data_IF_729700702774
#
_entry.id   IF_729700702774
#
_cell.length_a   1.000
_cell.length_b   1.000
_cell.length_c   1.000
_cell.angle_alpha   90.00
_cell.angle_beta   90.00
_cell.angle_gamma   90.00
#
_symmetry.space_group_name_H-M   'P 1'
#
loop_
_entity.id
_entity.type
_entity.pdbx_description
1 polymer ?
#
# COMPACT_ATOMS: atom_id res chain seq x y z
N UNK A 1 12.50 -37.24 10.31
CA UNK A 1 13.41 -37.26 11.58
C UNK A 1 14.07 -38.66 11.42
N UNK A 2 16.19 -38.55 11.38
CA UNK A 2 16.63 -39.94 11.74
C UNK A 2 16.33 -40.09 13.37
N UNK A 3 16.02 -41.44 13.86
CA UNK A 3 15.42 -41.03 15.06
C UNK A 3 16.71 -42.18 15.64
N UNK A 4 17.61 -41.66 16.70
CA UNK A 4 18.84 -42.89 17.42
C UNK A 4 18.28 -43.49 18.51
N UNK A 5 18.56 -44.97 18.65
CA UNK A 5 18.44 -45.98 19.55
C UNK A 5 19.33 -46.78 19.81
N UNK A 6 19.98 -46.23 20.98
CA UNK A 6 20.95 -46.78 21.29
C UNK A 6 20.83 -48.35 21.91
N UNK A 7 21.74 -49.01 22.08
CA UNK A 7 21.76 -50.51 22.33
C UNK A 7 22.29 -50.30 24.44
N UNK A 8 22.37 -49.87 24.73
CA UNK A 8 22.22 -49.81 26.51
C UNK A 8 21.69 -48.43 26.64
N UNK A 9 20.73 -48.56 27.34
CA UNK A 9 19.42 -47.20 27.78
C UNK A 9 20.87 -46.34 28.63
N UNK A 10 21.59 -47.27 29.83
CA UNK A 10 22.51 -46.38 30.65
C UNK A 10 23.78 -45.18 30.03
N UNK A 11 23.27 -44.84 28.75
CA UNK A 11 24.68 -44.02 27.71
C UNK A 11 23.59 -42.67 28.00
N UNK A 12 22.48 -42.33 28.49
CA UNK A 12 21.69 -41.02 28.90
C UNK A 12 21.74 -40.14 29.91
N UNK A 13 22.54 -41.18 31.32
CA UNK A 13 22.29 -40.19 32.42
C UNK A 13 24.12 -39.77 32.49
N UNK A 14 24.54 -38.69 31.24
CA UNK A 14 25.60 -38.07 31.70
C UNK A 14 25.48 -36.40 31.62
N UNK A 15 25.59 -35.93 33.08
CA UNK A 15 25.29 -34.24 32.74
C UNK A 15 26.70 -33.71 32.66
N UNK A 16 27.91 -34.46 32.43
CA UNK A 16 29.01 -33.42 31.67
C UNK A 16 28.89 -33.24 29.64
N UNK A 17 29.85 -32.18 29.99
CA UNK A 17 30.22 -32.38 28.08
C UNK A 17 30.88 -33.65 27.02
N UNK A 18 30.24 -34.67 27.42
CA UNK A 18 30.49 -35.54 26.95
C UNK A 18 30.49 -35.22 25.11
N UNK A 19 31.17 -35.36 24.45
CA UNK A 19 30.79 -36.48 22.89
C UNK A 19 29.92 -37.06 22.70
N UNK A 20 28.87 -36.86 22.16
CA UNK A 20 27.55 -38.03 22.02
C UNK A 20 28.29 -38.46 20.12
N UNK A 21 28.91 -39.60 20.50
CA UNK A 21 29.74 -40.14 19.32
C UNK A 21 27.91 -40.60 18.27
N UNK A 22 27.61 -39.99 17.22
CA UNK A 22 26.78 -40.71 16.37
C UNK A 22 27.05 -41.17 15.06
N UNK A 23 26.79 -42.93 15.60
CA UNK A 23 27.23 -44.15 14.40
C UNK A 23 25.97 -43.53 13.20
N UNK A 24 26.20 -43.53 12.26
CA UNK A 24 25.66 -43.61 10.82
C UNK A 24 24.61 -44.98 10.63
N UNK A 25 23.53 -44.80 10.19
CA UNK A 25 22.76 -45.46 10.20
C UNK A 25 21.74 -45.57 9.03
N UNK A 26 21.20 -46.33 8.27
CA UNK A 26 20.53 -46.37 7.31
C UNK A 26 18.92 -46.26 8.35
N UNK A 27 17.96 -45.53 8.23
CA UNK A 27 16.81 -45.60 8.27
C UNK A 27 15.87 -46.30 8.24
N UNK A 28 15.05 -47.21 9.39
CA UNK A 28 14.09 -48.27 8.77
C UNK A 28 12.69 -47.78 8.17
N UNK A 29 12.42 -46.31 8.90
CA UNK A 29 11.07 -45.94 8.72
C UNK A 29 11.46 -44.37 8.55
N UNK A 30 10.16 -43.75 8.10
CA UNK A 30 10.31 -42.15 7.77
C UNK A 30 8.99 -41.98 8.40
N UNK A 31 8.86 -41.10 9.05
CA UNK A 31 7.72 -40.61 9.63
C UNK A 31 7.54 -38.57 9.08
N UNK A 32 6.82 -38.62 8.99
CA UNK A 32 6.00 -36.92 8.53
C UNK A 32 5.80 -35.96 9.24
N UNK A 33 5.93 -34.84 9.63
CA UNK A 33 6.01 -34.11 10.61
C UNK A 33 4.73 -33.91 11.36
N UNK A 34 3.37 -34.33 11.25
CA UNK A 34 2.04 -34.34 11.92
C UNK A 34 2.27 -35.69 12.65
N UNK A 35 2.91 -36.80 12.07
CA UNK A 35 3.27 -37.95 13.12
C UNK A 35 3.98 -37.78 14.11
N UNK A 36 5.08 -37.13 13.70
CA UNK A 36 6.09 -37.11 15.12
C UNK A 36 5.51 -35.97 16.00
N UNK A 37 4.34 -35.03 15.89
CA UNK A 37 3.86 -34.43 16.95
C UNK A 37 2.96 -35.57 17.38
N UNK A 38 2.30 -36.42 17.22
CA UNK A 38 1.85 -37.23 17.59
C UNK A 38 2.14 -38.27 18.49
N UNK A 39 3.48 -38.42 18.43
CA UNK A 39 4.20 -39.24 19.21
C UNK A 39 5.33 -38.65 20.41
N UNK A 40 5.01 -36.91 20.42
CA UNK A 40 5.77 -36.73 21.54
C UNK A 40 5.21 -35.96 23.16
N UNK A 41 5.63 -36.76 24.37
CA UNK A 41 4.99 -37.19 25.24
C UNK A 41 5.47 -35.84 26.12
N UNK A 42 6.44 -35.75 25.83
CA UNK A 42 7.61 -34.46 27.37
C UNK A 42 8.56 -34.05 26.34
N UNK A 43 9.11 -33.05 26.73
CA UNK A 43 10.36 -32.22 26.57
C UNK A 43 11.03 -31.73 27.82
N UNK A 44 12.49 -32.08 27.87
CA UNK A 44 13.12 -31.68 29.06
C UNK A 44 14.32 -31.13 28.04
N UNK A 45 14.71 -30.09 28.91
CA UNK A 45 15.65 -28.81 28.60
C UNK A 45 17.23 -29.77 28.90
N UNK A 46 18.45 -29.89 28.06
CA UNK A 46 19.20 -30.42 28.40
C UNK A 46 20.29 -29.56 28.01
N UNK A 47 21.56 -29.49 28.58
CA UNK A 47 22.82 -28.34 28.67
C UNK A 47 22.88 -28.45 27.12
N UNK A 48 23.76 -26.85 26.81
CA UNK A 48 24.01 -26.63 25.37
C UNK A 48 23.20 -26.54 24.25
N UNK A 49 21.92 -26.06 24.65
CA UNK A 49 20.97 -25.58 23.54
C UNK A 49 20.30 -27.41 22.72
N UNK A 50 20.19 -28.06 23.89
CA UNK A 50 19.76 -29.33 23.69
C UNK A 50 18.42 -29.76 24.34
N UNK A 51 17.77 -30.65 23.75
CA UNK A 51 16.35 -31.45 24.29
C UNK A 51 16.32 -32.47 24.29
N UNK A 52 15.85 -33.36 25.50
CA UNK A 52 15.46 -34.44 25.05
C UNK A 52 13.68 -34.38 24.77
N UNK A 53 13.75 -35.45 23.85
CA UNK A 53 11.94 -35.42 23.35
C UNK A 53 11.68 -36.91 23.86
N UNK A 54 10.92 -37.05 24.75
CA UNK A 54 10.29 -38.42 25.51
C UNK A 54 9.50 -38.56 24.31
N UNK A 55 9.55 -39.33 23.44
CA UNK A 55 8.46 -40.23 22.26
C UNK A 55 8.03 -41.32 22.78
N UNK A 56 7.16 -42.24 22.30
CA UNK A 56 6.47 -43.09 22.41
C UNK A 56 7.01 -44.25 21.54
N UNK A 57 8.20 -43.72 21.06
CA UNK A 57 9.41 -45.01 20.13
C UNK A 57 10.85 -44.56 20.88
N UNK A 58 10.33 -44.07 21.91
CA UNK A 58 11.91 -43.80 22.83
C UNK A 58 12.61 -42.37 22.80
N UNK A 59 13.12 -42.23 23.69
CA UNK A 59 13.75 -40.59 23.77
C UNK A 59 14.47 -40.32 22.62
N UNK A 60 14.60 -39.25 22.19
CA UNK A 60 14.92 -38.36 21.15
C UNK A 60 15.77 -37.06 21.50
N UNK A 61 17.10 -37.09 21.65
CA UNK A 61 17.60 -35.72 21.87
C UNK A 61 17.97 -35.00 20.35
N UNK A 62 17.67 -34.04 20.28
CA UNK A 62 17.51 -33.11 19.66
C UNK A 62 18.35 -31.06 19.78
N UNK A 63 18.39 -30.61 18.81
CA UNK A 63 19.20 -29.67 19.32
C UNK A 63 20.62 -29.46 18.20
N UNK A 64 21.58 -28.59 19.13
CA UNK A 64 22.64 -28.31 17.69
C UNK A 64 24.01 -29.21 18.57
N UNK A 65 24.48 -30.14 17.09
CA UNK A 65 25.45 -31.28 17.86
C UNK A 65 27.02 -30.82 16.66
N UNK A 66 28.52 -31.10 17.41
CA UNK A 66 29.30 -31.61 16.70
C UNK A 66 29.52 -32.58 16.22
N UNK A 67 29.37 -32.61 14.59
CA UNK A 67 29.74 -33.88 13.55
C UNK A 67 31.10 -33.61 13.20
N UNK A 68 31.46 -34.91 13.64
CA UNK A 68 33.11 -35.32 13.27
C UNK A 68 33.09 -35.89 12.17
N UNK A 69 33.25 -35.53 10.95
CA UNK A 69 32.56 -35.68 9.03
C UNK A 69 33.41 -36.67 9.54
N UNK A 70 33.02 -38.22 9.80
CA UNK A 70 33.33 -39.11 8.99
C UNK A 70 33.78 -39.57 7.46
N UNK A 71 35.01 -40.05 6.95
CA UNK A 71 35.17 -40.21 5.50
C UNK A 71 34.17 -40.93 4.80
N UNK A 72 33.58 -40.09 3.98
CA UNK A 72 32.10 -40.89 3.18
C UNK A 72 33.04 -40.96 2.39
N UNK A 73 33.02 -42.82 2.18
CA UNK A 73 33.14 -43.18 0.72
C UNK A 73 31.70 -44.08 0.73
N UNK A 74 31.10 -43.61 -0.83
CA UNK A 74 30.42 -44.44 -1.68
C UNK A 74 28.78 -44.10 -1.28
N UNK A 75 27.59 -44.22 -1.88
CA UNK A 75 26.69 -42.91 -2.77
C UNK A 75 25.33 -43.42 -2.36
N UNK A 76 24.76 -42.61 -1.74
CA UNK A 76 23.29 -42.15 -1.52
C UNK A 76 23.48 -42.58 0.00
N UNK A 77 23.24 -41.11 0.62
CA UNK A 77 22.63 -40.87 1.93
C UNK A 77 22.14 -39.28 2.17
N UNK A 78 20.92 -38.64 2.40
CA UNK A 78 20.31 -37.70 2.30
C UNK A 78 20.86 -37.72 3.86
N UNK A 79 22.06 -36.90 4.22
CA UNK A 79 21.77 -35.83 5.80
C UNK A 79 20.96 -34.73 5.43
N UNK A 80 20.31 -34.69 6.03
CA UNK A 80 19.68 -33.46 6.03
C UNK A 80 20.29 -32.14 7.16
N UNK A 81 21.13 -32.04 7.16
CA UNK A 81 22.49 -30.86 7.88
C UNK A 81 21.95 -29.85 7.44
N UNK A 82 20.76 -28.60 8.53
CA UNK A 82 20.86 -27.26 8.48
C UNK A 82 21.73 -26.79 9.33
N UNK A 83 23.10 -26.76 8.76
CA UNK A 83 24.00 -26.04 9.42
C UNK A 83 24.10 -24.57 8.60
N UNK A 84 22.55 -23.93 9.66
CA UNK A 84 22.48 -22.06 9.56
C UNK A 84 23.83 -21.90 10.37
N UNK A 85 24.77 -21.36 10.50
CA UNK A 85 25.37 -21.02 11.24
C UNK A 85 24.43 -18.85 11.24
N UNK A 86 23.50 -18.89 12.39
CA UNK A 86 22.83 -18.02 12.48
C UNK A 86 23.63 -16.88 13.55
N UNK A 87 24.36 -15.88 12.81
CA UNK A 87 25.43 -14.97 13.45
C UNK A 87 24.85 -14.11 14.41
N UNK A 88 23.47 -13.56 14.24
CA UNK A 88 23.13 -12.61 15.00
C UNK A 88 21.98 -12.62 15.53
N UNK A 89 21.53 -12.58 16.88
CA UNK A 89 20.63 -13.13 18.03
C UNK A 89 19.52 -12.59 17.02
N UNK A 90 18.68 -13.22 16.45
CA UNK A 90 17.25 -12.56 15.77
C UNK A 90 16.41 -12.37 17.46
N UNK A 91 15.84 -11.46 17.68
CA UNK A 91 14.57 -12.10 18.87
C UNK A 91 13.33 -12.01 18.15
N UNK A 92 12.58 -12.98 18.90
CA UNK A 92 10.97 -13.34 18.14
C UNK A 92 10.59 -12.10 17.94
N UNK A 93 10.11 -10.75 18.12
CA UNK A 93 10.36 -9.30 18.16
C UNK A 93 10.37 -8.94 16.56
N UNK A 94 11.58 -9.51 16.10
CA UNK A 94 12.61 -9.13 15.35
C UNK A 94 11.66 -9.79 13.97
N UNK A 95 11.81 -11.21 13.85
CA UNK A 95 10.50 -11.85 13.57
C UNK A 95 9.58 -11.99 13.09
N UNK A 96 8.77 -10.41 13.64
CA UNK A 96 7.30 -10.33 13.35
C UNK A 96 7.53 -9.07 12.35
N UNK A 97 9.05 -8.43 12.42
CA UNK A 97 8.81 -7.13 11.30
C UNK A 97 9.16 -7.87 10.45
N UNK A 98 7.92 -6.90 9.36
CA UNK A 98 7.95 -6.83 7.99
C UNK A 98 9.26 -6.93 7.32
N UNK A 99 10.15 -6.02 7.55
CA UNK A 99 11.67 -5.77 7.59
C UNK A 99 12.22 -7.20 7.31
N UNK A 100 12.38 -7.98 7.98
CA UNK A 100 13.32 -9.09 8.41
C UNK A 100 12.51 -10.32 7.44
N UNK A 101 11.61 -10.26 6.99
CA UNK A 101 10.92 -11.73 6.57
C UNK A 101 11.20 -11.03 4.88
N UNK A 102 12.80 -10.80 4.38
CA UNK A 102 12.99 -10.07 3.01
C UNK A 102 12.28 -9.68 2.38
N UNK A 103 10.91 -9.07 2.72
CA UNK A 103 10.08 -8.36 1.71
C UNK A 103 10.63 -6.65 2.33
N UNK A 104 11.93 -6.77 1.85
CA UNK A 104 12.25 -5.20 1.21
C UNK A 104 11.59 -4.55 -0.05
N UNK A 105 11.17 -3.59 -0.04
CA UNK A 105 10.30 -3.10 -1.55
C UNK A 105 12.41 -2.40 -1.93
N UNK A 106 12.78 -2.96 -2.86
CA UNK A 106 14.35 -2.95 -3.35
C UNK A 106 14.41 -1.41 -3.74
N UNK A 107 14.58 -0.78 -3.02
CA UNK A 107 14.65 0.96 -2.98
C UNK A 107 14.50 1.68 -2.18
N UNK A 108 14.02 1.26 -0.94
CA UNK A 108 14.01 2.39 0.54
C UNK A 108 15.35 2.60 0.94
N UNK A 109 15.78 3.33 0.93
CA UNK A 109 16.79 3.90 2.23
C UNK A 109 16.55 5.28 3.06
N UNK A 110 17.01 5.57 3.84
CA UNK A 110 16.13 6.77 4.26
C UNK A 110 16.89 8.06 3.64
N UNK A 111 18.16 8.02 2.97
CA UNK A 111 18.64 9.12 1.77
C UNK A 111 17.66 9.03 1.16
N UNK A 112 17.12 8.61 0.43
CA UNK A 112 15.83 8.34 -0.53
C UNK A 112 14.45 9.59 -0.17
N UNK A 113 14.53 9.21 1.01
CA UNK A 113 12.90 10.17 1.79
C UNK A 113 14.02 11.27 2.25
N UNK A 114 15.04 11.54 2.25
CA UNK A 114 15.43 12.87 2.80
C UNK A 114 15.27 13.92 1.57
N UNK A 115 16.29 13.11 0.71
CA UNK A 115 15.69 13.43 -0.84
C UNK A 115 14.45 14.32 -1.40
N UNK A 116 13.57 13.53 -1.27
CA UNK A 116 12.17 13.19 -1.49
C UNK A 116 11.59 14.71 -1.34
N UNK A 117 11.55 14.81 0.51
CA UNK A 117 11.52 16.09 1.16
C UNK A 117 12.04 17.03 0.87
N UNK A 118 13.13 16.86 0.53
CA UNK A 118 14.25 18.03 0.19
C UNK A 118 13.91 18.52 -0.89
N UNK A 119 13.68 17.70 -1.87
CA UNK A 119 12.66 18.34 -3.51
C UNK A 119 11.27 18.97 -3.01
N UNK A 120 10.45 17.96 -2.39
CA UNK A 120 9.33 18.77 -1.95
C UNK A 120 9.08 20.34 -1.42
N UNK A 121 9.91 20.11 -0.39
CA UNK A 121 10.34 21.73 0.34
C UNK A 121 10.56 23.01 -0.80
N UNK A 122 10.94 22.33 -1.35
CA UNK A 122 12.06 23.41 -2.75
C UNK A 122 10.33 23.51 -3.80
N UNK A 123 10.00 22.45 -3.87
CA UNK A 123 9.03 22.48 -5.35
C UNK A 123 7.38 23.28 -4.60
N UNK A 124 7.40 22.52 -3.48
CA UNK A 124 5.71 23.49 -2.83
C UNK A 124 5.20 24.82 -2.62
N UNK A 125 4.44 24.97 -3.30
CA UNK A 125 3.93 26.47 -3.28
C UNK A 125 2.73 26.96 -3.72
N UNK A 126 2.35 27.63 -3.04
CA UNK A 126 0.48 28.18 -2.76
C UNK A 126 0.30 28.85 -3.79
N UNK A 127 -1.04 28.45 -4.62
CA UNK A 127 -0.72 29.55 -5.78
C UNK A 127 -2.07 30.85 -5.25
N UNK A 128 -1.79 31.99 -6.02
CA UNK A 128 -3.06 32.85 -5.41
C UNK A 128 -4.55 32.41 -5.10
N UNK A 129 -5.28 31.36 -5.81
CA UNK A 129 -6.25 30.82 -6.16
C UNK A 129 -6.54 29.76 -4.64
N UNK A 130 -5.71 29.71 -3.76
CA UNK A 130 -5.20 28.85 -2.57
C UNK A 130 -5.04 27.67 -2.68
N UNK A 131 -4.71 27.35 -3.97
CA UNK A 131 -4.41 25.58 -4.49
C UNK A 131 -2.78 25.44 -4.26
N UNK A 132 -2.69 23.93 -3.77
CA UNK A 132 -1.01 23.93 -3.88
C UNK A 132 -0.41 23.33 -5.15
N UNK A 133 0.62 23.74 -5.78
CA UNK A 133 1.54 23.23 -6.98
C UNK A 133 2.85 22.33 -6.35
N UNK A 134 3.40 21.59 -6.63
CA UNK A 134 4.23 20.54 -6.26
C UNK A 134 4.92 20.25 -7.59
N UNK A 135 6.60 19.49 -7.25
CA UNK A 135 7.16 19.07 -8.56
C UNK A 135 7.35 17.59 -7.93
N UNK A 136 7.36 16.79 -9.39
CA UNK A 136 8.15 14.99 -8.83
C UNK A 136 9.26 15.38 -7.92
N UNK A 137 9.63 14.64 -7.00
CA UNK A 137 10.36 13.88 -6.37
C UNK A 137 11.20 12.65 -7.34
N UNK A 138 12.25 13.63 -8.44
CA UNK A 138 12.88 12.83 -9.16
C UNK A 138 14.31 11.64 -8.58
N UNK A 139 14.61 10.77 -8.99
CA UNK A 139 16.10 10.31 -8.61
C UNK A 139 16.94 11.10 -9.54
N UNK A 140 18.59 11.17 -8.35
CA UNK A 140 19.57 11.59 -9.07
C UNK A 140 19.52 11.25 -10.96
N UNK A 141 19.57 12.59 -11.47
CA UNK A 141 20.13 12.30 -13.11
C UNK A 141 19.01 11.64 -13.79
N UNK A 142 17.94 11.24 -12.76
CA UNK A 142 16.90 10.63 -14.07
C UNK A 142 15.96 11.71 -15.13
N UNK A 143 16.11 12.86 -14.77
CA UNK A 143 14.85 13.71 -15.94
C UNK A 143 15.88 13.33 -16.89
N UNK A 144 17.11 13.26 -16.80
CA UNK A 144 18.24 13.35 -18.53
C UNK A 144 18.29 11.95 -19.36
N UNK A 145 17.86 10.95 -18.60
CA UNK A 145 17.78 9.73 -18.88
C UNK A 145 16.45 8.87 -19.50
N UNK A 146 15.11 9.56 -19.08
CA UNK A 146 13.63 9.39 -19.10
C UNK A 146 13.53 9.14 -20.66
N UNK A 147 12.95 8.37 -21.36
CA UNK A 147 12.75 7.85 -22.51
C UNK A 147 11.53 8.04 -22.46
N UNK A 148 11.09 8.33 -23.91
CA UNK A 148 9.43 8.41 -24.23
C UNK A 148 8.93 6.91 -24.33
N UNK A 149 8.00 7.01 -24.31
CA UNK A 149 7.10 5.68 -24.25
C UNK A 149 5.64 5.78 -25.12
N UNK A 150 5.96 6.60 -26.26
CA UNK A 150 4.74 7.07 -27.59
C UNK A 150 4.55 5.57 -28.01
N UNK A 151 5.27 4.93 -28.01
CA UNK A 151 4.86 3.79 -29.07
C UNK A 151 4.37 2.81 -28.53
N UNK A 152 4.60 2.39 -27.36
CA UNK A 152 4.10 1.43 -26.24
C UNK A 152 2.82 2.03 -25.82
N UNK A 153 2.82 3.58 -26.06
CA UNK A 153 0.92 3.91 -25.40
C UNK A 153 0.45 3.83 -26.91
N UNK A 154 0.73 4.17 -27.70
CA UNK A 154 0.17 3.77 -28.97
C UNK A 154 -0.41 2.42 -29.08
N UNK A 155 0.48 1.67 -29.04
CA UNK A 155 -0.14 0.07 -29.52
C UNK A 155 -1.27 -0.45 -28.14
N UNK A 156 -0.50 0.23 -26.92
CA UNK A 156 -2.21 -0.37 -25.89
C UNK A 156 -3.15 0.49 -26.15
N UNK A 157 -3.51 1.81 -27.02
CA UNK A 157 -4.32 2.46 -27.01
C UNK A 157 -5.20 1.80 -28.33
N UNK A 158 -4.52 1.62 -29.14
CA UNK A 158 -4.54 0.78 -30.19
C UNK A 158 -5.27 -0.93 -30.41
N UNK A 159 -5.12 -1.36 -29.27
CA UNK A 159 -5.20 -2.16 -28.64
C UNK A 159 -6.73 -2.29 -27.38
N UNK A 160 -6.55 -1.43 -26.83
CA UNK A 160 -8.05 -0.38 -26.69
C UNK A 160 -8.87 -0.18 -27.32
N UNK A 161 -8.97 0.52 -27.94
CA UNK A 161 -9.88 0.74 -29.36
C UNK A 161 -10.45 -0.43 -30.07
N UNK A 162 -9.86 -1.52 -30.52
CA UNK A 162 -10.00 -2.91 -30.40
C UNK A 162 -11.02 -3.78 -30.34
N UNK A 163 -10.43 -3.73 -29.19
CA UNK A 163 -11.22 -4.02 -28.07
C UNK A 163 -12.75 -4.11 -27.80
N UNK A 164 -12.89 -2.82 -27.66
CA UNK A 164 -14.46 -2.18 -27.34
C UNK A 164 -14.54 -1.31 -28.42
N UNK A 165 -14.23 -1.88 -29.67
CA UNK A 165 -15.00 -0.92 -30.91
C UNK A 165 -16.46 -1.62 -31.35
N UNK A 166 -16.63 -2.55 -30.95
CA UNK A 166 -18.10 -3.33 -30.98
C UNK A 166 -18.73 -2.67 -29.35
N UNK A 167 -18.26 -2.80 -28.60
CA UNK A 167 -19.00 -1.64 -27.87
C UNK A 167 -19.35 -0.63 -27.07
N UNK A 168 -19.62 0.24 -27.79
CA UNK A 168 -19.43 1.65 -27.79
C UNK A 168 -19.42 2.56 -26.67
N UNK A 169 -20.00 2.11 -25.93
CA UNK A 169 -20.47 2.34 -24.17
C UNK A 169 -19.14 2.88 -23.34
N UNK A 170 -18.59 1.77 -23.86
CA UNK A 170 -16.91 1.82 -22.88
C UNK A 170 -16.33 2.97 -23.65
N UNK A 171 -16.12 3.07 -25.06
CA UNK A 171 -15.29 4.24 -25.19
C UNK A 171 -16.08 5.32 -25.06
N UNK A 172 -17.07 5.51 -25.15
CA UNK A 172 -18.09 6.51 -25.09
C UNK A 172 -17.53 7.21 -23.69
N UNK A 173 -17.96 6.06 -22.48
CA UNK A 173 -17.62 6.87 -21.00
C UNK A 173 -16.30 7.24 -21.14
N UNK A 174 -15.19 6.31 -21.49
CA UNK A 174 -13.81 6.83 -21.50
C UNK A 174 -13.52 8.31 -21.91
N UNK A 175 -14.30 8.72 -23.40
CA UNK A 175 -14.28 9.79 -23.78
C UNK A 175 -15.00 10.85 -23.28
N UNK A 176 -15.98 10.55 -22.49
CA UNK A 176 -16.87 11.91 -21.52
C UNK A 176 -16.12 11.84 -20.55
N UNK A 177 -15.45 10.71 -19.75
CA UNK A 177 -14.08 11.41 -18.33
C UNK A 177 -12.90 12.09 -18.92
N UNK A 178 -12.72 11.95 -20.19
CA UNK A 178 -11.31 12.73 -20.36
C UNK A 178 -12.13 14.23 -20.62
N UNK A 179 -12.98 14.49 -21.31
CA UNK A 179 -13.62 15.94 -21.40
C UNK A 179 -14.33 16.08 -20.56
N UNK A 180 -14.39 15.54 -19.25
CA UNK A 180 -14.85 16.20 -18.19
C UNK A 180 -13.67 16.01 -17.17
N UNK A 181 -12.61 15.79 -17.49
CA UNK A 181 -11.21 16.34 -16.72
C UNK A 181 -10.43 17.47 -17.33
N UNK A 182 -11.21 17.59 -18.60
CA UNK A 182 -10.37 18.81 -19.66
C UNK A 182 -11.20 19.67 -19.31
N UNK A 183 -12.24 20.12 -19.11
CA UNK A 183 -13.18 21.00 -18.37
C UNK A 183 -12.80 20.94 -17.20
N UNK A 184 -12.50 20.06 -16.37
CA UNK A 184 -12.19 21.10 -14.94
C UNK A 184 -10.52 20.89 -14.65
N UNK A 185 -9.82 21.15 -15.81
CA UNK A 185 -8.52 22.17 -15.64
C UNK A 185 -7.75 20.89 -15.27
N UNK A 186 -8.29 19.30 -14.95
CA UNK A 186 -7.03 17.88 -14.57
C UNK A 186 -6.29 17.64 -15.73
N UNK A 187 -6.42 17.66 -16.84
CA UNK A 187 -5.79 17.72 -17.68
C UNK A 187 -5.38 18.76 -19.18
N UNK A 188 -4.90 19.17 -19.83
CA UNK A 188 -4.98 20.08 -21.01
C UNK A 188 -3.59 19.38 -22.02
N UNK A 189 -4.39 20.01 -23.22
CA UNK A 189 -3.73 19.68 -24.51
C UNK A 189 -2.02 19.91 -24.25
N UNK A 190 -1.40 18.61 -24.60
CA UNK A 190 0.03 18.45 -24.96
C UNK A 190 0.68 19.42 -25.91
N UNK A 191 1.63 20.49 -25.21
CA UNK A 191 2.24 21.40 -26.26
C UNK A 191 3.57 20.49 -27.25
N UNK A 192 3.50 21.02 -28.26
CA UNK A 192 4.39 19.84 -29.46
C UNK A 192 6.18 19.97 -29.18
N UNK A 193 6.38 20.95 -28.52
CA UNK A 193 7.89 21.07 -27.60
C UNK A 193 8.20 21.04 -26.84
N UNK A 194 8.84 20.18 -26.61
CA UNK A 194 9.12 20.11 -25.27
C UNK A 194 10.25 19.34 -25.25
N UNK A 195 11.10 19.61 -24.01
CA UNK A 195 12.36 18.70 -23.57
C UNK A 195 12.64 17.21 -23.73
N UNK A 196 11.39 17.22 -22.47
CA UNK A 196 11.45 15.64 -21.43
C UNK A 196 9.95 15.15 -21.74
N UNK A 197 9.65 13.95 -22.66
CA UNK A 197 8.43 13.42 -22.66
C UNK A 197 8.07 12.18 -22.17
N UNK A 198 7.56 11.97 -21.43
CA UNK A 198 6.81 10.54 -21.43
C UNK A 198 5.69 10.35 -21.35
N UNK A 199 4.84 9.12 -22.28
CA UNK A 199 3.95 9.11 -22.30
C UNK A 199 3.07 7.57 -21.42
N UNK A 200 2.29 7.90 -20.96
CA UNK A 200 1.33 6.60 -19.80
C UNK A 200 0.28 6.00 -20.30
N UNK A 201 -0.04 5.04 -21.21
CA UNK A 201 -0.87 4.09 -21.73
C UNK A 201 -1.28 3.87 -20.30
N UNK A 202 -2.91 4.27 -20.97
CA UNK A 202 -4.04 3.64 -19.73
C UNK A 202 -5.38 2.75 -20.15
N UNK A 203 -6.05 2.47 -19.24
CA UNK A 203 -7.02 1.33 -19.58
C UNK A 203 -8.32 1.62 -18.38
N UNK A 204 -9.29 0.92 -18.97
CA UNK A 204 -10.28 0.86 -18.01
C UNK A 204 -10.76 0.16 -17.33
N UNK A 205 -10.92 0.02 -16.03
CA UNK A 205 -10.91 -0.48 -15.10
C UNK A 205 -12.61 -0.17 -14.44
N UNK A 206 -12.76 -1.64 -14.40
CA UNK A 206 -14.50 -1.93 -14.02
C UNK A 206 -14.26 -2.24 -12.35
N UNK A 207 -15.02 -1.07 -11.67
CA UNK A 207 -15.52 -1.85 -10.53
C UNK A 207 -17.25 -1.95 -10.02
N UNK A 208 -17.03 -3.07 -9.72
CA UNK A 208 -18.29 -3.85 -9.31
C UNK A 208 -19.21 -3.24 -8.01
N UNK A 209 -19.61 -2.09 -7.55
CA UNK A 209 -20.41 -1.13 -6.79
C UNK A 209 -21.73 -1.55 -6.96
N UNK A 210 -22.40 -1.95 -5.61
CA UNK A 210 -23.49 -2.35 -5.92
C UNK A 210 -25.27 -1.53 -5.94
N UNK A 211 -25.06 -0.87 -7.44
CA UNK A 211 -25.49 0.06 -7.86
C UNK A 211 -25.74 0.36 -9.66
N UNK A 212 -24.24 0.23 -9.82
CA UNK A 212 -23.77 0.56 -11.17
C UNK A 212 -22.11 0.39 -10.79
N UNK A 213 -21.64 -0.37 -12.24
CA UNK A 213 -20.66 -0.39 -12.93
C UNK A 213 -19.54 0.71 -13.30
N UNK A 214 -18.91 1.77 -12.25
CA UNK A 214 -18.11 2.39 -12.77
C UNK A 214 -17.06 2.42 -12.89
N UNK A 215 -16.68 2.68 -14.09
CA UNK A 215 -15.94 2.53 -15.32
C UNK A 215 -14.95 3.62 -14.32
N UNK A 216 -13.62 3.56 -14.44
CA UNK A 216 -12.57 4.48 -13.93
C UNK A 216 -11.07 4.29 -14.88
N UNK A 217 -10.67 5.25 -15.46
CA UNK A 217 -9.49 4.82 -16.35
C UNK A 217 -8.18 5.57 -15.72
N UNK A 218 -7.56 4.35 -15.73
CA UNK A 218 -6.65 3.94 -14.65
C UNK A 218 -4.97 3.47 -15.89
N UNK A 219 -3.69 5.33 -15.12
CA UNK A 219 -2.74 5.84 -16.16
C UNK A 219 -1.60 4.69 -15.48
N UNK A 220 -0.74 4.15 -16.31
CA UNK A 220 0.14 2.89 -16.00
C UNK A 220 1.86 3.58 -15.64
N UNK A 221 2.19 3.95 -15.37
CA UNK A 221 3.28 5.21 -14.99
C UNK A 221 4.38 3.50 -14.61
N UNK A 222 4.42 2.66 -14.52
CA UNK A 222 5.43 1.26 -14.54
C UNK A 222 5.72 0.67 -15.81
N UNK A 223 5.20 1.54 -16.99
CA UNK A 223 5.43 0.59 -18.39
C UNK A 223 6.04 2.03 -19.63
N UNK A 224 6.65 0.72 -20.04
CA UNK A 224 8.14 1.70 -21.20
C UNK A 224 9.37 0.91 -20.49
N UNK A 225 10.62 1.22 -21.73
CA UNK A 225 11.52 0.73 -21.40
C UNK A 225 12.28 1.59 -19.87
N UNK A 226 11.75 2.69 -19.75
CA UNK A 226 12.51 3.89 -18.71
C UNK A 226 11.00 4.23 -18.19
N UNK A 227 10.53 3.02 -17.18
CA UNK A 227 9.13 3.23 -16.61
C UNK A 227 9.31 4.69 -15.86
N UNK A 228 8.02 5.53 -15.57
CA UNK A 228 8.59 7.10 -14.75
C UNK A 228 8.24 6.69 -13.32
N UNK A 229 7.90 5.41 -12.95
CA UNK A 229 8.00 5.15 -11.48
C UNK A 229 9.31 4.68 -11.14
N UNK A 230 10.55 4.67 -12.01
CA UNK A 230 11.98 3.82 -11.75
C UNK A 230 12.48 4.59 -11.47
N UNK A 231 12.44 6.22 -12.21
CA UNK A 231 12.27 7.50 -12.31
C UNK A 231 12.11 8.84 -10.83
N UNK A 232 11.46 8.45 -10.17
CA UNK A 232 10.81 8.98 -9.79
C UNK A 232 11.23 8.42 -8.03
N UNK A 233 11.62 9.30 -7.24
CA UNK A 233 11.42 9.19 -5.80
C UNK A 233 10.26 8.78 -5.18
N UNK A 234 9.68 7.12 -4.48
CA UNK A 234 8.58 6.99 -3.82
C UNK A 234 8.66 8.21 -3.04
N UNK A 235 8.82 8.18 -1.88
CA UNK A 235 9.32 9.22 -0.78
C UNK A 235 8.20 8.61 0.58
N UNK A 236 8.77 9.15 1.90
CA UNK A 236 8.05 8.60 2.94
C UNK A 236 7.05 7.92 2.97
N UNK A 237 6.75 6.52 3.59
CA UNK A 237 5.45 6.37 3.84
C UNK A 237 4.99 7.26 4.97
N UNK A 238 3.98 8.44 4.86
CA UNK A 238 3.67 9.32 5.91
C UNK A 238 2.22 8.49 6.57
N UNK A 239 1.22 7.80 5.83
CA UNK A 239 0.25 7.37 6.71
C UNK A 239 0.27 6.68 8.25
N UNK A 240 -0.52 6.67 8.82
CA UNK A 240 -0.58 6.38 10.50
C UNK A 240 -0.94 4.65 9.99
N UNK A 241 -0.35 3.73 10.99
CA UNK A 241 -0.88 2.78 11.14
C UNK A 241 -2.44 2.52 11.17
N UNK A 242 -2.37 2.02 10.32
CA UNK A 242 -4.50 1.86 9.72
C UNK A 242 -4.79 1.23 11.12
N UNK A 243 -4.49 0.33 11.98
CA UNK A 243 -4.89 -0.71 13.53
C UNK A 243 -5.00 0.40 14.21
N UNK A 244 -3.77 0.92 14.30
CA UNK A 244 -3.59 2.32 15.32
C UNK A 244 -5.07 2.87 14.64
N UNK A 245 -5.26 4.15 13.98
CA UNK A 245 -6.52 4.58 13.39
C UNK A 245 -7.93 3.47 13.71
N UNK A 246 -8.19 3.00 13.69
CA UNK A 246 -9.49 1.52 14.11
C UNK A 246 -8.93 2.16 15.18
N UNK A 247 -7.89 1.09 16.31
CA UNK A 247 -8.03 1.26 17.56
C UNK A 247 -8.91 2.91 18.47
N UNK A 248 -8.64 3.84 17.61
CA UNK A 248 -8.71 4.85 18.31
C UNK A 248 -9.82 5.36 18.04
N UNK A 249 -10.56 5.05 16.48
CA UNK A 249 -12.21 4.97 16.33
C UNK A 249 -12.90 4.45 17.54
N UNK A 250 -12.60 3.32 17.96
CA UNK A 250 -13.25 2.66 19.17
C UNK A 250 -13.29 3.11 20.64
N UNK A 251 -12.41 4.35 20.88
CA UNK A 251 -12.06 4.85 22.02
C UNK A 251 -12.57 6.27 21.87
N UNK A 252 -13.57 6.80 20.46
CA UNK A 252 -14.54 7.88 21.20
C UNK A 252 -16.00 7.94 20.95
N UNK A 253 -16.75 8.48 21.57
CA UNK A 253 -17.97 8.21 21.60
C UNK A 253 -18.73 8.72 20.71
N UNK A 254 -18.18 9.60 20.22
CA UNK A 254 -18.75 10.33 18.80
C UNK A 254 -18.14 10.10 18.19
N UNK A 255 -18.20 9.46 16.47
CA UNK A 255 -17.33 9.41 15.54
C UNK A 255 -17.65 10.41 14.69
N UNK A 256 -16.99 11.28 14.28
CA UNK A 256 -16.91 11.95 12.96
C UNK A 256 -16.16 11.60 11.39
N UNK A 257 -16.41 11.29 10.70
CA UNK A 257 -15.23 10.63 9.17
C UNK A 257 -15.72 11.60 8.26
N UNK A 258 -14.93 12.01 6.85
CA UNK A 258 -15.41 12.98 5.63
C UNK A 258 -13.90 12.13 4.74
N UNK A 259 -14.14 12.56 3.50
CA UNK A 259 -13.39 12.47 2.44
C UNK A 259 -12.84 13.51 2.00
N UNK A 260 -11.88 14.05 1.69
CA UNK A 260 -10.85 14.84 0.56
C UNK A 260 -10.93 14.44 -0.81
N UNK A 261 -12.48 15.16 -1.39
CA UNK A 261 -12.61 15.02 -2.63
C UNK A 261 -11.93 15.05 -3.82
N UNK A 262 -11.40 13.73 -4.58
CA UNK A 262 -10.39 13.68 -5.80
C UNK A 262 -9.35 14.29 -5.10
N UNK A 263 -8.82 13.92 -3.66
CA UNK A 263 -7.80 14.49 -3.13
C UNK A 263 -6.29 14.90 -3.80
N UNK A 264 -5.93 13.60 -4.45
CA UNK A 264 -4.61 13.87 -5.38
C UNK A 264 -4.70 15.11 -6.52
N UNK A 265 -6.05 14.95 -7.10
CA UNK A 265 -6.62 16.23 -8.44
C UNK A 265 -6.42 17.29 -7.51
N UNK A 266 -6.61 17.14 -6.57
CA UNK A 266 -6.35 18.93 -5.96
C UNK A 266 -5.26 19.46 -6.22
N UNK A 267 -4.10 19.18 -6.06
CA UNK A 267 -2.99 19.40 -6.24
C UNK A 267 -2.19 19.50 -7.26
N UNK A 268 -2.08 20.49 -7.93
CA UNK A 268 -0.95 20.81 -9.15
C UNK A 268 0.01 20.48 -9.47
N UNK A 269 0.65 20.33 -10.39
CA UNK A 269 2.03 19.93 -11.35
C UNK A 269 2.53 21.34 -11.89
N UNK A 270 3.59 21.22 -11.31
CA UNK A 270 4.37 22.55 -11.59
C UNK A 270 4.21 21.84 -13.33
N UNK A 271 4.52 23.07 -14.44
CA UNK A 271 4.52 22.93 -15.58
C UNK A 271 5.50 22.01 -16.29
N UNK A 272 6.82 22.47 -15.75
CA UNK A 272 7.96 21.50 -16.14
C UNK A 272 7.49 20.09 -15.92
N UNK A 273 7.28 19.56 -14.92
CA UNK A 273 7.02 18.41 -14.41
C UNK A 273 5.59 17.50 -15.29
N UNK A 274 4.71 18.65 -16.07
CA UNK A 274 3.68 17.75 -16.81
C UNK A 274 3.82 16.97 -18.21
N UNK A 275 4.91 17.23 -18.66
CA UNK A 275 5.22 16.26 -19.92
C UNK A 275 5.86 15.09 -19.74
N UNK A 276 6.07 14.74 -18.60
CA UNK A 276 6.20 13.50 -18.08
C UNK A 276 4.73 12.27 -17.82
N UNK A 277 3.79 12.93 -17.84
CA UNK A 277 2.28 12.47 -17.27
C UNK A 277 1.28 12.63 -19.00
N UNK A 278 1.92 12.63 -20.28
CA UNK A 278 1.13 12.79 -21.31
C UNK A 278 0.75 11.18 -21.35
N UNK A 279 -0.42 11.52 -22.17
CA UNK A 279 -1.01 10.27 -22.49
C UNK A 279 -1.95 10.28 -24.06
N UNK A 280 -2.27 9.37 -24.49
CA UNK A 280 -2.68 9.27 -25.84
C UNK A 280 -4.13 9.12 -26.06
N UNK A 281 -5.09 9.54 -26.58
CA UNK A 281 -6.60 9.87 -27.18
C UNK A 281 -6.72 9.85 -28.24
N UNK A 282 -7.91 9.88 -29.02
CA UNK A 282 -8.18 9.95 -29.97
C UNK A 282 -9.45 11.25 -30.69
N UNK A 283 -9.48 12.09 -31.62
CA UNK A 283 -10.42 12.96 -31.39
C UNK A 283 -11.82 12.51 -32.23
N UNK A 284 -11.43 11.61 -32.61
CA UNK A 284 -13.33 10.99 -32.70
C UNK A 284 -13.05 8.95 -32.49
N UNK A 285 -13.84 8.75 -31.69
CA UNK A 285 -13.74 7.49 -30.88
C UNK A 285 -14.25 6.44 -31.88
N UNK A 286 -15.12 7.03 -33.08
CA UNK A 286 -15.68 6.02 -34.67
C UNK A 286 -14.30 5.94 -35.57
N UNK A 287 -13.17 6.63 -34.89
CA UNK A 287 -11.82 6.27 -36.24
C UNK A 287 -10.83 5.81 -35.40
N UNK A 288 -10.15 5.23 -35.97
CA UNK A 288 -8.89 4.24 -36.10
C UNK A 288 -7.67 5.24 -35.10
N UNK A 289 -7.11 4.75 -34.31
CA UNK A 289 -5.76 5.37 -33.44
C UNK A 289 -4.82 5.94 -34.52
N UNK A 290 -4.93 6.55 -35.28
CA UNK A 290 -4.06 6.34 -36.34
C UNK A 290 -3.49 8.07 -36.34
N UNK A 291 -2.27 8.56 -37.22
CA UNK A 291 -1.34 10.08 -36.59
C UNK A 291 -2.55 11.01 -36.66
N UNK A 292 -3.21 10.87 -37.83
CA UNK A 292 -4.73 11.97 -37.99
C UNK A 292 -4.89 12.28 -36.64
N UNK A 293 -5.91 11.27 -36.49
CA UNK A 293 -7.39 10.94 -35.03
C UNK A 293 -6.40 11.25 -33.77
N UNK A 294 -5.09 11.05 -33.47
CA UNK A 294 -4.27 10.99 -32.42
C UNK A 294 -4.36 12.76 -31.83
N UNK A 295 -4.67 12.58 -30.32
CA UNK A 295 -4.51 13.80 -29.61
C UNK A 295 -3.92 13.41 -28.59
N UNK A 296 -2.54 14.16 -27.81
CA UNK A 296 -2.07 14.19 -27.13
C UNK A 296 -2.07 14.89 -25.61
N UNK A 297 -2.82 14.71 -24.27
CA UNK A 297 -2.86 15.12 -23.40
C UNK A 297 -1.83 15.55 -22.09
N UNK A 298 -1.92 15.96 -21.54
CA UNK A 298 -1.42 15.78 -19.77
C UNK A 298 -1.89 16.19 -18.88
N UNK A 299 -0.92 15.74 -17.79
CA UNK A 299 -1.91 15.84 -16.37
C UNK A 299 -1.75 17.22 -16.10
N UNK A 300 -2.74 18.15 -15.37
CA UNK A 300 -2.23 19.78 -14.69
C UNK A 300 -2.12 19.18 -13.38
N UNK A 301 -2.23 18.25 -12.39
CA UNK A 301 -2.36 17.50 -11.59
C UNK A 301 -2.09 16.63 -11.22
N UNK A 302 -1.71 15.82 -9.82
CA UNK A 302 -0.92 15.17 -9.20
C UNK A 302 -2.01 14.12 -9.48
N UNK A 303 -1.51 12.75 -10.31
CA UNK A 303 -2.70 11.67 -10.73
C UNK A 303 -2.33 10.59 -10.14
N UNK A 304 -3.53 9.80 -9.59
CA UNK A 304 -3.05 8.25 -9.23
C UNK A 304 -2.25 7.08 -10.05
N UNK A 305 -1.56 6.48 -9.47
CA UNK A 305 -0.56 5.08 -9.96
C UNK A 305 0.92 5.30 -10.55
N UNK A 306 0.63 7.19 -9.83
CA UNK A 306 2.66 7.73 -10.03
C UNK A 306 3.30 6.90 -8.59
N UNK A 307 4.28 6.13 -8.30
CA UNK A 307 4.62 5.83 -6.89
C UNK A 307 4.92 7.53 -5.86
N UNK A 308 5.27 8.57 -6.61
CA UNK A 308 5.24 9.34 -5.65
C UNK A 308 4.12 10.37 -5.69
N UNK A 309 2.73 9.98 -6.06
CA UNK A 309 1.62 10.36 -5.58
C UNK A 309 1.25 10.58 -4.06
N UNK A 310 1.36 8.84 -3.43
CA UNK A 310 0.33 9.18 -2.39
C UNK A 310 1.33 10.20 -1.22
N UNK A 311 2.89 10.11 -1.50
CA UNK A 311 3.77 10.82 -0.45
C UNK A 311 3.32 12.42 -0.70
N UNK A 312 3.27 12.84 -1.69
CA UNK A 312 3.09 14.17 -2.25
C UNK A 312 1.77 14.43 -1.61
N UNK A 313 0.72 14.20 -1.79
CA UNK A 313 -0.86 14.17 -1.41
C UNK A 313 -0.71 14.40 0.17
N UNK A 314 -0.08 13.43 1.08
CA UNK A 314 -0.23 13.76 2.30
C UNK A 314 1.24 14.56 3.06
N UNK A 315 2.06 14.89 2.01
CA UNK A 315 2.91 15.81 2.46
C UNK A 315 2.29 17.28 2.26
N UNK A 316 1.65 17.34 1.24
CA UNK A 316 0.78 18.51 1.04
C UNK A 316 -0.21 19.05 2.20
N UNK A 317 -0.76 17.98 2.47
CA UNK A 317 -1.67 17.74 3.78
C UNK A 317 -0.99 18.85 4.87
N UNK A 318 -0.09 17.45 5.20
CA UNK A 318 0.39 17.99 6.25
C UNK A 318 0.97 19.91 6.57
N UNK A 319 1.97 20.11 5.51
CA UNK A 319 2.48 21.38 5.23
C UNK A 319 1.22 22.20 5.56
N UNK A 320 0.09 21.83 4.42
CA UNK A 320 -0.84 22.68 4.35
C UNK A 320 -1.60 22.99 6.17
N UNK A 321 -1.72 21.92 7.27
CA UNK A 321 -2.01 21.74 8.26
C UNK A 321 -1.10 22.55 9.53
N UNK A 322 0.55 22.06 9.02
CA UNK A 322 1.39 23.06 9.56
C UNK A 322 1.27 24.22 9.95
N UNK A 323 0.84 24.98 8.90
CA UNK A 323 0.78 26.86 8.31
C UNK A 323 -0.56 26.94 9.42
N UNK A 324 -1.21 26.29 9.33
CA UNK A 324 -2.85 26.85 10.60
C UNK A 324 -2.48 26.36 11.93
N UNK A 325 -2.43 27.53 12.54
CA UNK A 325 -3.03 27.34 13.92
C UNK A 325 -4.10 27.33 14.42
N UNK A 326 -4.68 25.44 14.65
CA UNK A 326 -5.96 25.14 15.25
C UNK A 326 -5.18 23.96 16.19
N UNK A 327 -6.24 23.60 17.36
CA UNK A 327 -6.12 22.64 17.84
C UNK A 327 -6.56 21.15 16.67
N UNK A 328 -7.63 21.74 15.98
CA UNK A 328 -7.77 20.68 15.18
C UNK A 328 -7.05 20.05 13.87
N UNK A 329 -5.95 20.73 13.59
CA UNK A 329 -5.05 20.54 13.11
C UNK A 329 -3.75 19.09 13.27
N UNK A 330 -3.66 19.30 14.61
CA UNK A 330 -3.15 18.60 15.05
C UNK A 330 -4.29 16.93 15.29
N UNK A 331 -4.94 17.05 15.72
CA UNK A 331 -5.98 15.83 15.57
C UNK A 331 -6.18 15.19 14.03
N UNK A 332 -6.64 16.17 13.11
CA UNK A 332 -6.39 15.93 11.73
C UNK A 332 -4.91 15.02 11.32
N UNK A 333 -3.98 15.28 11.62
CA UNK A 333 -2.58 14.96 11.27
C UNK A 333 -2.30 13.57 11.84
N UNK A 334 -2.87 13.30 12.86
CA UNK A 334 -2.81 12.09 13.42
C UNK A 334 -4.01 11.00 13.04
N UNK A 335 -5.05 11.59 12.45
CA UNK A 335 -6.34 10.48 11.80
C UNK A 335 -6.68 10.81 10.57
N UNK A 336 -5.65 11.19 9.90
CA UNK A 336 -5.92 11.14 8.15
C UNK A 336 -5.03 9.85 7.93
N UNK A 337 -5.91 9.44 7.30
CA UNK A 337 -5.70 8.07 5.98
C UNK A 337 -5.89 8.18 5.10
N UNK A 338 -5.22 8.52 3.94
CA UNK A 338 -4.76 8.77 2.51
C UNK A 338 -5.76 9.96 2.43
N UNK A 339 -7.20 10.13 2.00
CA UNK A 339 -8.23 11.15 1.58
C UNK A 339 -9.16 10.67 3.06
N UNK A 340 -9.19 10.07 3.50
CA UNK A 340 -10.27 10.36 4.79
C UNK A 340 -9.67 10.53 5.92
N UNK A 341 -10.72 11.70 6.47
CA UNK A 341 -10.65 12.42 7.74
C UNK A 341 -10.95 11.41 9.19
N UNK A 342 -10.74 11.34 9.89
CA UNK A 342 -11.60 10.77 11.01
C UNK A 342 -10.93 11.07 12.56
N UNK A 343 -12.26 11.93 13.16
CA UNK A 343 -12.06 12.62 14.34
C UNK A 343 -12.80 12.38 15.43
N UNK A 344 -12.80 12.20 16.54
CA UNK A 344 -13.54 12.13 17.69
C UNK A 344 -14.47 13.37 18.04
N UNK A 345 -15.43 13.22 18.77
CA UNK A 345 -16.20 14.28 19.56
C UNK A 345 -16.59 13.83 20.78
N UNK A 346 -16.49 14.66 21.76
CA UNK A 346 -17.68 15.03 23.33
C UNK A 346 -18.77 14.73 23.47
N UNK A 347 -19.39 15.16 22.13
CA UNK A 347 -21.11 15.36 21.70
C UNK A 347 -21.15 16.31 20.84
N UNK A 348 -22.49 15.87 20.20
CA UNK A 348 -23.19 16.13 18.88
C UNK A 348 -23.06 17.97 18.67
N UNK A 349 -22.37 19.09 19.46
CA UNK A 349 -22.38 20.44 19.17
C UNK A 349 -20.59 20.48 18.95
N UNK A 350 -19.43 19.59 19.55
CA UNK A 350 -18.38 19.53 18.82
C UNK A 350 -18.20 19.22 17.56
N UNK A 351 -19.30 17.94 16.90
CA UNK A 351 -19.40 17.38 15.85
C UNK A 351 -18.94 18.59 14.89
N UNK A 352 -20.56 19.55 15.10
CA UNK A 352 -20.95 20.64 14.09
C UNK A 352 -19.71 21.47 14.37
N UNK A 353 -18.88 21.80 15.50
CA UNK A 353 -17.77 22.30 15.33
C UNK A 353 -16.97 22.16 14.91
N UNK A 354 -16.40 20.96 14.57
CA UNK A 354 -15.25 20.58 13.81
C UNK A 354 -15.66 20.30 12.52
N UNK A 355 -16.79 19.91 11.97
CA UNK A 355 -17.20 20.03 10.62
C UNK A 355 -17.38 21.30 9.84
N UNK A 356 -18.08 22.46 10.88
CA UNK A 356 -17.83 23.96 10.37
C UNK A 356 -15.53 24.10 10.34
N UNK A 357 -14.74 23.71 10.56
CA UNK A 357 -13.50 24.28 10.86
C UNK A 357 -12.98 23.54 9.61
N UNK A 358 -13.23 22.76 9.69
CA UNK A 358 -12.79 21.21 8.71
C UNK A 358 -12.88 22.40 7.22
N UNK A 359 -14.40 22.17 6.85
CA UNK A 359 -14.39 23.12 5.79
C UNK A 359 -13.47 24.15 5.60
N UNK A 360 -13.62 24.84 6.81
CA UNK A 360 -12.88 26.14 6.40
C UNK A 360 -11.37 26.03 6.60
N UNK A 361 -10.79 25.16 7.26
CA UNK A 361 -9.05 24.74 7.05
C UNK A 361 -9.05 24.26 5.89
N UNK A 362 -9.63 23.30 5.13
CA UNK A 362 -9.08 22.60 3.41
C UNK A 362 -9.53 23.46 2.53
N UNK A 363 -11.06 24.59 2.78
CA UNK A 363 -10.67 25.38 1.43
C UNK A 363 -10.14 26.17 1.25
N UNK A 364 -9.35 26.85 2.25
CA UNK A 364 -8.17 27.56 2.23
C UNK A 364 -7.24 26.89 1.00
N UNK A 365 -7.16 25.39 0.98
CA UNK A 365 -6.31 24.96 0.33
C UNK A 365 -6.70 24.40 -1.41
N UNK A 366 -8.19 24.61 -1.56
CA UNK A 366 -8.93 24.87 -2.53
C UNK A 366 -9.68 22.74 -2.65
N UNK A 367 -9.05 22.46 -1.24
CA UNK A 367 -9.21 20.71 -1.15
C UNK A 367 -11.08 20.68 -0.42
N UNK A 368 -11.57 20.16 -1.48
CA UNK A 368 -13.18 20.18 -0.85
C UNK A 368 -13.09 19.13 -0.33
N UNK A 369 -14.09 18.93 1.03
CA UNK A 369 -14.12 17.40 2.04
C UNK A 369 -15.53 17.69 1.32
N UNK A 370 -15.76 16.41 1.89
CA UNK A 370 -17.30 15.94 1.69
C UNK A 370 -17.57 14.56 1.95
N UNK A 371 -18.80 14.12 2.09
CA UNK A 371 -18.91 12.53 2.46
C UNK A 371 -19.31 12.36 4.06
N UNK A 372 -19.16 13.62 4.73
CA UNK A 372 -19.41 13.44 6.03
C UNK A 372 -20.54 12.80 6.57
N UNK A 373 -20.16 11.49 7.49
CA UNK A 373 -20.76 10.64 8.52
C UNK A 373 -20.81 10.76 9.73
N UNK A 374 -21.13 10.68 10.80
CA UNK A 374 -21.02 10.58 12.54
C UNK A 374 -21.74 9.44 12.65
N UNK A 375 -21.67 8.89 13.83
CA UNK A 375 -22.61 8.12 14.78
C UNK A 375 -23.81 8.60 15.54
N UNK A 376 -24.03 9.90 15.63
CA UNK A 376 -25.26 10.61 15.81
C UNK A 376 -26.43 10.93 14.47
N UNK A 377 -27.75 10.68 15.31
CA UNK A 377 -28.21 10.65 13.80
C UNK A 377 -28.64 12.68 13.99
N UNK A 378 -28.47 13.31 15.04
CA UNK A 378 -28.76 14.80 15.53
C UNK A 378 -27.43 15.26 14.59
N UNK A 379 -26.30 14.73 14.88
CA UNK A 379 -24.97 15.46 14.06
C UNK A 379 -25.35 15.07 12.84
N UNK A 380 -25.75 14.07 12.34
CA UNK A 380 -25.91 13.65 10.52
C UNK A 380 -27.11 14.45 9.88
N UNK A 381 -28.05 15.25 10.71
CA UNK A 381 -29.14 15.85 9.95
C UNK A 381 -28.45 17.52 10.17
N UNK A 382 -27.50 18.07 10.61
CA UNK A 382 -26.67 19.25 10.76
C UNK A 382 -25.83 19.59 9.54
N UNK A 383 -25.49 18.38 8.76
CA UNK A 383 -24.48 18.13 7.23
C UNK A 383 -25.43 18.95 6.83
N UNK A 384 -24.89 20.17 5.76
CA UNK A 384 -25.12 19.97 4.56
C UNK A 384 -25.66 19.06 3.42
N UNK A 385 -26.80 18.66 2.85
CA UNK A 385 -27.00 18.16 1.62
C UNK A 385 -25.86 17.26 0.68
N UNK A 386 -25.07 18.17 0.04
CA UNK A 386 -24.10 17.76 -0.70
C UNK A 386 -22.83 17.15 0.17
N UNK A 387 -22.97 17.29 1.07
CA UNK A 387 -21.54 17.05 2.10
C UNK A 387 -22.17 15.85 2.45
N UNK A 388 -22.98 15.60 3.01
CA UNK A 388 -23.66 14.08 3.80
C UNK A 388 -23.01 12.99 2.77
N UNK A 389 -22.78 11.75 3.12
CA UNK A 389 -22.55 10.46 3.20
C UNK A 389 -23.34 9.56 2.85
N UNK A 390 -23.79 9.20 1.22
CA UNK A 390 -25.12 8.66 0.96
C UNK A 390 -25.26 7.61 1.82
N UNK A 391 -24.63 6.75 2.86
CA UNK A 391 -24.96 6.03 3.30
C UNK A 391 -25.29 6.52 4.63
N UNK A 392 -25.46 7.01 5.53
CA UNK A 392 -26.65 7.56 6.32
C UNK A 392 -27.65 7.00 5.93
N UNK A 393 -28.57 7.47 4.84
CA UNK A 393 -29.70 6.91 4.65
C UNK A 393 -29.62 4.96 4.84
N UNK A 394 -28.39 4.45 4.49
CA UNK A 394 -28.92 3.08 4.61
C UNK A 394 -28.05 2.79 5.82
N UNK A 395 -27.97 3.42 6.81
CA UNK A 395 -27.26 3.19 8.06
C UNK A 395 -26.00 2.63 8.30
N UNK A 396 -25.48 2.56 7.17
CA UNK A 396 -24.48 1.17 7.45
C UNK A 396 -23.25 1.71 6.06
N UNK A 397 -21.98 2.28 6.48
CA UNK A 397 -20.62 2.21 5.42
C UNK A 397 -19.62 1.48 5.59
N UNK A 398 -18.75 0.93 4.21
CA UNK A 398 -17.62 0.38 4.36
C UNK A 398 -16.35 1.46 4.68
N UNK A 399 -15.86 1.26 5.84
CA UNK A 399 -15.26 2.32 6.14
C UNK A 399 -13.83 1.70 6.44
N UNK A 400 -12.82 2.05 5.95
CA UNK A 400 -11.29 1.52 5.91
C UNK A 400 -11.11 -0.11 5.43
N UNK A 401 -12.50 -0.36 4.75
CA UNK A 401 -12.54 -1.78 4.18
C UNK A 401 -13.06 -2.30 4.91
N UNK A 402 -13.51 -2.09 6.43
CA UNK A 402 -14.61 -2.75 7.21
C UNK A 402 -15.75 -2.15 7.38
N UNK A 403 -17.35 -3.25 7.53
CA UNK A 403 -18.62 -2.58 7.25
C UNK A 403 -18.45 -1.68 9.14
N UNK A 404 -18.98 -0.43 8.96
CA UNK A 404 -19.41 -0.17 9.97
C UNK A 404 -20.70 -0.01 9.86
N UNK A 405 -21.60 -0.37 11.02
CA UNK A 405 -22.72 0.10 11.38
C UNK A 405 -23.42 1.36 12.28
N UNK A 406 -23.29 2.65 11.53
CA UNK A 406 -23.34 3.77 11.74
C UNK A 406 -23.81 4.14 13.28
N UNK A 407 -25.45 3.88 13.08
CA UNK A 407 -26.30 4.12 14.58
C UNK A 407 -25.99 2.89 15.75
N UNK A 408 -24.97 2.39 15.78
CA UNK A 408 -24.96 1.12 16.98
C UNK A 408 -23.61 1.44 17.41
N UNK A 409 -22.66 1.84 16.24
CA UNK A 409 -21.30 2.14 16.49
C UNK A 409 -20.43 0.44 16.39
N UNK A 410 -20.69 -0.16 15.06
CA UNK A 410 -20.65 -1.60 14.98
C UNK A 410 -19.70 -1.95 13.83
N UNK A 411 -18.70 -1.86 14.29
CA UNK A 411 -17.63 -2.59 13.23
C UNK A 411 -17.95 -4.08 13.20
N UNK A 412 -18.52 -4.22 11.83
CA UNK A 412 -18.62 -5.96 10.70
C UNK A 412 -17.87 -6.18 9.83
N UNK A 413 -17.16 -7.63 10.15
CA UNK A 413 -16.31 -8.35 9.38
C UNK A 413 -16.73 -9.96 9.42
N UNK A 414 -17.00 -9.89 8.01
CA UNK A 414 -16.93 -11.20 7.31
C UNK A 414 -15.80 -11.98 7.42
N UNK A 415 -15.95 -12.97 8.09
CA UNK A 415 -14.59 -13.95 7.97
C UNK A 415 -14.83 -14.43 6.91
N UNK A 416 -13.52 -15.24 6.24
CA UNK A 416 -13.44 -16.02 5.36
C UNK A 416 -14.35 -17.28 5.30
N UNK A 417 -15.13 -18.00 4.50
CA UNK A 417 -15.54 -19.28 4.88
C UNK A 417 -14.33 -20.11 4.41
N UNK A 418 -13.77 -20.59 5.94
CA UNK A 418 -12.56 -21.76 5.90
C UNK A 418 -12.82 -23.21 5.22
#
# INVERSE_FOLDING_TARGET
MKIYCPSDPREFWLHDDKEIEVKQRTPDILFGLSDVLKLLENIENLSNQRFLLRTKVGPIICGRAKIKEAEIQDETQYVMSAVGEITEKVEEKDFWNLETIGIRDPGLTIPDDEIAWKQFRESINQLPDGRYEVGWPWRIESKRTLQTNFGVSLGRLRSLWKKYRENPEVLETIDKTIKEQLDLNMIEIAPKNTNIVHYLPHQPVFKSSSSFTKLRVVFDAGSGKTPLNNELLRGAVLLPQLPGILIRTLMFNNLLIADIAKAFLQIQLRPEDRDVTRFLWVKDINHQPDYTNLISYRFTRVLFGVISSPFLLIATILHHLENIKSPLCEEIKTNLYMDNIILGAKNTNEIKEKYRELIQIFNKAKMRVREFCCNSVEGNNMFEENDKHPSIETKSLKFLGIKWEIEKDEYCQKLPKW
#
